data_IF_030101946603
#
_entry.id   IF_030101946603
#
_cell.length_a   1.000
_cell.length_b   1.000
_cell.length_c   1.000
_cell.angle_alpha   90.00
_cell.angle_beta   90.00
_cell.angle_gamma   90.00
#
_symmetry.space_group_name_H-M   'P 1'
#
loop_
_entity.id
_entity.type
_entity.pdbx_description
1 polymer ?
#
# COMPACT_ATOMS: atom_id res chain seq x y z
N UNK A 1 -7.89 15.95 19.66
CA UNK A 1 -7.92 15.05 19.14
C UNK A 1 -9.66 14.43 19.75
N UNK A 2 -10.58 14.31 19.12
CA UNK A 2 -11.87 13.60 19.46
C UNK A 2 -12.37 12.48 19.11
N UNK A 3 -13.48 12.03 19.30
CA UNK A 3 -13.83 10.51 18.96
C UNK A 3 -14.09 9.82 17.28
N UNK A 4 -14.11 11.28 16.51
CA UNK A 4 -14.31 10.78 15.13
C UNK A 4 -12.70 10.74 14.46
N UNK A 5 -11.91 9.82 14.45
CA UNK A 5 -10.49 10.22 13.69
C UNK A 5 -10.08 8.63 13.39
N UNK A 6 -10.64 8.18 12.43
CA UNK A 6 -10.83 7.14 12.03
C UNK A 6 -9.59 7.00 11.26
N UNK A 7 -8.96 5.31 12.00
CA UNK A 7 -7.53 5.06 10.70
C UNK A 7 -8.18 3.84 9.40
N UNK A 8 -7.55 4.31 8.53
CA UNK A 8 -7.37 3.39 7.39
C UNK A 8 -6.82 2.63 7.73
N UNK A 9 -6.39 1.04 7.88
CA UNK A 9 -5.50 -0.31 8.00
C UNK A 9 -5.78 -0.60 6.05
N UNK A 10 -4.63 -0.52 6.23
CA UNK A 10 -4.53 -0.74 4.67
C UNK A 10 -3.66 -2.31 4.86
N UNK A 11 -3.70 -3.57 4.30
CA UNK A 11 -3.10 -5.04 4.06
C UNK A 11 -2.53 -4.88 3.18
N UNK A 12 -1.20 -5.26 3.12
CA UNK A 12 -0.31 -5.47 1.85
C UNK A 12 -0.32 -6.82 1.73
N UNK A 13 -1.00 -7.41 1.39
CA UNK A 13 -0.89 -9.09 1.23
C UNK A 13 -0.06 -10.20 1.25
N UNK A 14 0.97 -9.75 0.07
CA UNK A 14 2.07 -11.18 -0.51
C UNK A 14 3.08 -9.92 -0.64
N UNK A 15 3.08 -8.88 -1.86
CA UNK A 15 4.06 -8.66 -2.60
C UNK A 15 4.33 -9.00 -3.58
N UNK A 16 5.56 -8.45 -4.28
CA UNK A 16 6.82 -9.12 -5.47
C UNK A 16 8.10 -9.94 -5.02
N UNK A 17 8.67 -9.26 -3.85
CA UNK A 17 9.77 -9.65 -3.57
C UNK A 17 10.04 -10.46 -2.59
N UNK A 18 9.76 -10.76 -1.98
CA UNK A 18 9.58 -11.76 -0.99
C UNK A 18 9.30 -13.00 -1.08
N UNK A 19 9.79 -14.38 -0.73
CA UNK A 19 8.98 -15.68 -1.04
C UNK A 19 8.98 -16.15 0.31
N UNK A 20 8.26 -18.23 -0.07
CA UNK A 20 7.74 -18.54 1.21
C UNK A 20 9.29 -19.08 2.17
N UNK A 21 10.37 -19.46 1.14
CA UNK A 21 11.20 -19.62 2.04
C UNK A 21 11.68 -18.26 3.25
N UNK A 22 10.93 -17.28 2.94
CA UNK A 22 11.09 -16.08 4.08
C UNK A 22 10.29 -16.18 4.95
N UNK A 23 9.50 -15.96 4.21
CA UNK A 23 7.78 -16.36 5.08
C UNK A 23 7.07 -17.41 5.05
N UNK A 24 6.46 -18.73 5.22
CA UNK A 24 5.56 -19.44 4.55
C UNK A 24 4.58 -19.03 4.62
N UNK A 25 4.25 -17.96 5.37
CA UNK A 25 2.67 -17.66 5.20
C UNK A 25 2.25 -16.58 4.03
N UNK A 26 3.01 -16.38 3.12
CA UNK A 26 2.97 -15.69 2.21
C UNK A 26 2.03 -16.38 1.27
N UNK A 27 0.47 -15.74 0.69
CA UNK A 27 -0.42 -16.30 0.18
C UNK A 27 0.25 -16.28 -1.54
N UNK A 28 -0.07 -17.31 -1.95
CA UNK A 28 0.21 -17.52 -3.76
C UNK A 28 -1.08 -18.01 -4.57
N UNK A 29 -1.71 -18.20 -4.19
CA UNK A 29 -3.16 -19.20 -4.70
C UNK A 29 -4.42 -18.05 -4.14
N UNK A 30 -5.78 -17.78 -5.28
CA UNK A 30 -6.37 -16.94 -4.96
C UNK A 30 -7.31 -17.49 -3.66
N UNK A 31 -7.15 -18.72 -3.54
CA UNK A 31 -7.89 -19.13 -2.19
C UNK A 31 -6.83 -18.72 -1.03
N UNK A 32 -5.53 -18.73 -0.85
CA UNK A 32 -5.13 -18.38 -0.08
C UNK A 32 -5.35 -16.68 0.05
N UNK A 33 -5.15 -16.11 -0.76
CA UNK A 33 -5.36 -14.26 -0.76
C UNK A 33 -7.03 -14.20 0.09
N UNK A 34 -7.68 -14.88 -0.47
CA UNK A 34 -9.46 -14.59 0.13
C UNK A 34 -9.62 -15.07 1.63
N UNK A 35 -8.60 -16.16 1.97
CA UNK A 35 -8.13 -16.81 3.64
C UNK A 35 -7.56 -15.33 4.24
N UNK A 36 -6.44 -15.00 3.66
CA UNK A 36 -5.82 -13.99 4.16
C UNK A 36 -6.26 -12.74 4.15
N UNK A 37 -7.30 -12.78 3.30
CA UNK A 37 -8.20 -11.48 3.12
C UNK A 37 -9.58 -11.11 3.96
N UNK A 38 -9.75 -12.31 4.45
CA UNK A 38 -10.84 -12.69 5.66
C UNK A 38 -9.80 -12.04 6.85
N UNK A 39 -8.96 -12.87 7.15
CA UNK A 39 -8.18 -12.82 8.28
C UNK A 39 -7.82 -11.40 8.50
N UNK A 40 -7.72 -10.62 7.22
CA UNK A 40 -7.06 -9.11 7.57
C UNK A 40 -8.49 -8.24 7.83
N UNK A 41 -9.51 -8.15 7.40
CA UNK A 41 -10.62 -7.63 7.60
C UNK A 41 -11.09 -7.54 8.96
N UNK A 42 -11.57 -9.26 8.97
CA UNK A 42 -11.87 -9.57 10.39
C UNK A 42 -10.62 -8.50 12.11
N UNK A 43 -9.87 -8.68 11.50
CA UNK A 43 -9.33 -7.97 12.32
C UNK A 43 -8.97 -6.67 11.86
N UNK A 44 -9.93 -5.37 11.57
CA UNK A 44 -9.87 -4.37 11.26
C UNK A 44 -9.57 -3.76 10.05
N UNK A 45 -8.78 -4.44 8.84
CA UNK A 45 -8.52 -4.26 7.59
C UNK A 45 -9.34 -3.59 7.07
N UNK A 46 -9.13 -2.60 6.21
CA UNK A 46 -10.07 -1.95 5.14
C UNK A 46 -10.08 -2.31 3.78
N UNK A 47 -8.25 -1.96 3.42
CA UNK A 47 -8.11 -1.85 2.19
C UNK A 47 -7.13 -3.24 2.17
N UNK A 48 -7.26 -4.00 1.11
CA UNK A 48 -6.31 -4.80 0.58
C UNK A 48 -5.52 -4.49 -0.67
N UNK A 49 -4.30 -4.17 -0.70
CA UNK A 49 -3.12 -4.19 -1.89
C UNK A 49 -2.54 -5.37 -2.70
N UNK A 50 -2.54 -5.67 -3.49
CA UNK A 50 -2.18 -6.87 -4.06
C UNK A 50 -1.07 -6.32 -5.39
N UNK A 51 -0.04 -7.11 -5.12
CA UNK A 51 0.78 -7.74 -6.14
C UNK A 51 0.20 -9.35 -6.31
N UNK A 52 0.08 -9.43 -8.06
CA UNK A 52 -0.59 -10.48 -8.29
C UNK A 52 0.68 -11.60 -8.37
N UNK A 53 0.26 -13.18 -8.30
CA UNK A 53 1.13 -14.02 -8.10
C UNK A 53 0.55 -15.33 -8.94
N UNK A 54 1.32 -16.03 -9.55
CA UNK A 54 1.26 -17.58 -9.94
C UNK A 54 1.11 -18.11 -9.04
N UNK A 55 0.42 -19.46 -9.10
CA UNK A 55 0.68 -20.57 -7.83
C UNK A 55 1.73 -21.01 -7.31
N UNK A 56 2.79 -20.49 -8.40
CA UNK A 56 3.79 -20.93 -7.68
C UNK A 56 4.56 -20.09 -7.52
N UNK A 57 3.98 -18.60 -6.85
CA UNK A 57 4.87 -17.85 -6.39
C UNK A 57 5.42 -16.91 -7.06
N UNK A 58 5.27 -17.11 -8.48
CA UNK A 58 6.25 -16.18 -8.88
C UNK A 58 5.51 -14.68 -9.24
N UNK A 59 5.96 -13.33 -9.40
CA UNK A 59 4.91 -12.27 -9.74
C UNK A 59 4.35 -12.47 -11.11
N UNK A 60 3.19 -11.79 -11.38
CA UNK A 60 2.24 -12.17 -12.48
C UNK A 60 1.93 -10.69 -12.45
N UNK A 61 1.51 -10.45 -14.13
CA UNK A 61 1.20 -9.02 -14.28
C UNK A 61 0.23 -9.57 -15.51
N UNK A 62 -0.47 -10.41 -15.67
CA UNK A 62 -1.40 -10.92 -15.91
C UNK A 62 -3.09 -10.88 -15.86
N UNK A 63 -3.39 -10.03 -16.42
CA UNK A 63 -5.08 -10.09 -16.22
C UNK A 63 -5.72 -10.89 -15.34
N UNK A 64 -5.91 -12.74 -15.66
CA UNK A 64 -6.46 -13.39 -15.47
C UNK A 64 -5.60 -13.57 -13.85
N UNK A 65 -4.58 -13.40 -13.66
CA UNK A 65 -4.28 -13.36 -12.23
C UNK A 65 -4.58 -12.62 -11.18
N UNK A 66 -4.97 -11.00 -11.46
CA UNK A 66 -5.31 -10.13 -10.85
C UNK A 66 -6.78 -10.68 -10.99
N UNK A 67 -7.36 -10.93 -12.07
CA UNK A 67 -8.79 -11.09 -12.01
C UNK A 67 -9.58 -12.39 -10.58
N UNK A 68 -8.70 -13.74 -10.63
CA UNK A 68 -8.49 -14.76 -9.66
C UNK A 68 -8.89 -13.83 -8.71
N UNK A 69 -7.67 -13.91 -8.40
CA UNK A 69 -7.33 -13.32 -6.61
C UNK A 69 -8.41 -12.16 -6.41
N UNK A 70 -9.08 -11.20 -7.28
CA UNK A 70 -9.71 -10.29 -6.43
C UNK A 70 -11.31 -10.83 -6.67
N UNK A 71 -11.90 -11.53 -7.55
CA UNK A 71 -12.91 -12.26 -7.33
C UNK A 71 -13.00 -13.11 -5.89
N UNK A 72 -11.60 -13.91 -5.69
CA UNK A 72 -11.98 -14.72 -4.59
C UNK A 72 -11.53 -13.70 -3.17
N UNK A 73 -10.96 -12.53 -3.18
CA UNK A 73 -11.25 -11.74 -1.93
C UNK A 73 -12.39 -10.91 -2.25
N UNK A 74 -13.09 -10.62 -3.30
CA UNK A 74 -14.49 -9.96 -2.98
C UNK A 74 -15.42 -11.34 -2.64
N UNK A 75 -15.19 -12.71 -3.18
CA UNK A 75 -16.23 -13.51 -2.73
C UNK A 75 -16.14 -13.75 -1.01
N UNK A 76 -14.50 -13.66 -0.10
CA UNK A 76 -14.40 -14.01 1.27
C UNK A 76 -15.02 -12.52 2.13
N UNK A 77 -14.63 -11.71 1.50
CA UNK A 77 -15.12 -10.45 2.49
C UNK A 77 -15.78 -9.80 1.41
N UNK A 78 -16.67 -8.70 2.01
CA UNK A 78 -17.59 -7.72 1.05
C UNK A 78 -17.35 -6.33 1.39
N UNK A 79 -17.74 -5.42 0.18
CA UNK A 79 -17.39 -4.52 -0.03
C UNK A 79 -15.91 -3.97 -0.02
N UNK A 80 -14.76 -5.16 0.54
CA UNK A 80 -13.43 -4.61 0.62
C UNK A 80 -12.64 -3.63 0.05
N UNK A 81 -11.54 -2.56 -0.19
CA UNK A 81 -11.16 -1.86 -1.18
C UNK A 81 -10.21 -2.54 -1.55
N UNK A 82 -10.53 -2.66 -3.05
CA UNK A 82 -8.93 -3.73 -3.95
C UNK A 82 -8.05 -2.65 -3.96
N UNK A 83 -7.14 -2.52 -3.72
CA UNK A 83 -5.99 -1.93 -4.39
C UNK A 83 -5.54 -2.33 -5.30
N UNK A 84 -4.66 -2.34 -6.33
CA UNK A 84 -3.61 -3.08 -7.05
C UNK A 84 -2.07 -2.23 -7.39
N UNK A 85 -1.33 -3.15 -6.79
CA UNK A 85 -0.13 -2.81 -7.80
C UNK A 85 -0.21 -1.92 -8.99
N UNK A 86 0.56 -0.79 -9.01
CA UNK A 86 1.22 -1.00 -10.36
C UNK A 86 2.52 -0.62 -10.39
N UNK A 87 3.71 -0.76 -9.63
CA UNK A 87 4.78 -1.11 -8.90
C UNK A 87 5.78 -2.76 -9.72
N UNK A 88 6.35 -2.32 -10.66
CA UNK A 88 6.88 -3.30 -11.26
C UNK A 88 8.58 -3.17 -12.01
N UNK A 89 9.08 -3.92 -12.02
CA UNK A 89 10.81 -3.65 -12.81
C UNK A 89 10.68 -4.34 -13.76
N UNK A 90 10.83 -4.09 -14.99
CA UNK A 90 11.34 -4.38 -16.26
C UNK A 90 9.86 -5.18 -16.78
N UNK A 91 8.95 -3.89 -16.19
CA UNK A 91 7.41 -4.37 -16.93
C UNK A 91 7.37 -3.33 -17.87
N UNK A 92 6.32 -3.26 -19.19
CA UNK A 92 5.83 -1.88 -19.72
C UNK A 92 5.21 -1.80 -19.36
N UNK A 93 4.99 -0.60 -19.66
CA UNK A 93 3.63 0.20 -19.25
C UNK A 93 2.14 -0.49 -19.43
N UNK A 94 1.95 -0.75 -20.64
CA UNK A 94 0.77 -1.57 -21.42
C UNK A 94 0.37 -2.72 -20.55
N UNK A 95 1.11 -3.07 -20.35
CA UNK A 95 0.97 -4.75 -19.72
C UNK A 95 0.35 -4.28 -17.99
N UNK A 96 0.87 -2.93 -17.08
CA UNK A 96 0.28 -2.85 -16.55
C UNK A 96 -1.03 -2.30 -16.33
N UNK A 97 -1.04 -1.69 -17.45
CA UNK A 97 -2.25 -1.01 -17.81
C UNK A 97 -3.35 -1.15 -17.85
N UNK A 98 -3.26 -2.95 -18.68
CA UNK A 98 -4.37 -3.68 -18.96
C UNK A 98 -5.47 -4.38 -18.12
N UNK A 99 -4.22 -4.72 -17.07
CA UNK A 99 -5.19 -5.47 -15.67
C UNK A 99 -5.82 -4.06 -15.25
N UNK A 100 -5.80 -2.59 -15.05
CA UNK A 100 -6.48 -1.51 -14.72
C UNK A 100 -7.33 -1.64 -15.32
N UNK A 101 -7.87 -1.77 -16.66
CA UNK A 101 -8.30 -1.42 -18.19
C UNK A 101 -9.55 -2.28 -17.60
N UNK A 102 -8.90 -3.79 -17.46
CA UNK A 102 -10.09 -4.27 -17.75
C UNK A 102 -10.42 -4.72 -15.75
N UNK A 103 -10.09 -4.42 -15.05
CA UNK A 103 -10.72 -4.66 -13.70
C UNK A 103 -10.99 -3.58 -13.19
N UNK A 104 -10.62 -2.75 -13.39
CA UNK A 104 -10.71 -1.62 -13.05
C UNK A 104 -11.02 -1.58 -11.03
N UNK A 105 -9.89 -1.12 -10.51
CA UNK A 105 -10.17 -1.61 -8.76
C UNK A 105 -10.20 -0.82 -8.30
N UNK A 106 -10.08 -0.48 -6.75
CA UNK A 106 -11.04 0.60 -6.50
C UNK A 106 -10.13 1.93 -5.91
N UNK A 107 -8.53 1.20 -5.74
CA UNK A 107 -7.07 2.01 -5.64
C UNK A 107 -6.41 1.31 -6.77
N UNK A 108 -5.53 2.26 -6.63
CA UNK A 108 -4.18 1.63 -7.23
C UNK A 108 -3.15 2.49 -7.30
N UNK A 109 -2.04 1.37 -6.68
CA UNK A 109 -0.48 2.58 -5.80
C UNK A 109 0.59 2.75 -7.00
N UNK A 110 0.47 3.91 -7.27
CA UNK A 110 1.42 4.48 -8.19
C UNK A 110 2.95 5.21 -7.87
N UNK A 111 3.94 4.71 -7.85
CA UNK A 111 5.28 5.61 -7.16
C UNK A 111 5.26 6.88 -8.41
N UNK A 112 5.71 7.81 -6.71
CA UNK A 112 5.96 9.38 -7.55
C UNK A 112 6.79 9.77 -7.76
N UNK A 113 7.69 8.23 -8.30
CA UNK A 113 9.52 9.11 -8.82
C UNK A 113 10.17 7.61 -9.28
N UNK A 114 11.38 7.88 -9.70
CA UNK A 114 12.51 7.03 -10.32
C UNK A 114 13.48 7.31 -9.08
N UNK A 115 13.59 5.92 -8.76
CA UNK A 115 14.89 5.67 -7.58
C UNK A 115 15.54 4.81 -7.70
N UNK A 116 16.66 4.94 -7.05
CA UNK A 116 17.34 3.47 -6.68
C UNK A 116 16.90 2.41 -5.49
N UNK A 117 16.56 1.02 -6.10
CA UNK A 117 15.44 0.29 -5.07
C UNK A 117 16.60 -1.15 -5.12
N UNK A 118 16.83 -1.10 -3.90
CA UNK A 118 18.08 -1.91 -3.56
C UNK A 118 17.39 -3.05 -1.96
N UNK A 119 17.97 -3.98 -1.95
CA UNK A 119 18.45 -4.18 -0.93
C UNK A 119 19.89 -4.88 -0.27
N UNK A 120 20.27 -4.14 0.78
CA UNK A 120 21.71 -4.00 0.99
C UNK A 120 21.76 -4.90 2.37
N UNK A 121 22.94 -6.09 1.67
CA UNK A 121 23.39 -6.77 3.11
C UNK A 121 24.15 -6.25 4.06
N UNK A 122 24.02 -5.78 5.11
CA UNK A 122 25.52 -6.09 5.59
C UNK A 122 26.38 -6.94 6.42
N UNK A 123 26.13 -7.62 6.02
CA UNK A 123 26.83 -9.27 6.23
C UNK A 123 27.56 -9.73 5.21
N UNK A 124 26.93 -9.54 4.44
CA UNK A 124 27.89 -9.52 2.61
C UNK A 124 28.67 -8.50 2.66
N UNK A 125 28.68 -7.46 3.03
CA UNK A 125 29.01 -5.93 2.67
C UNK A 125 28.32 -5.56 0.93
N UNK A 126 27.69 -5.97 0.42
CA UNK A 126 26.93 -6.56 -0.98
C UNK A 126 25.43 -6.30 -0.86
N UNK A 127 24.57 -5.63 -1.87
CA UNK A 127 23.67 -6.33 -2.91
C UNK A 127 22.91 -7.42 -2.73
N UNK A 128 21.79 -7.83 -2.34
CA UNK A 128 21.08 -8.95 -2.27
C UNK A 128 20.83 -8.57 -3.73
N UNK A 129 19.71 -7.33 -4.35
CA UNK A 129 19.36 -6.75 -5.52
C UNK A 129 19.93 -5.82 -5.73
N UNK A 130 19.54 -4.76 -6.75
CA UNK A 130 19.55 -3.47 -7.15
C UNK A 130 19.26 -2.89 -8.65
N UNK A 131 18.37 -2.55 -8.15
CA UNK A 131 17.85 -1.33 -9.76
C UNK A 131 17.49 -0.25 -10.02
N UNK A 132 16.95 0.44 -11.16
CA UNK A 132 16.53 1.40 -10.84
C UNK A 132 14.97 1.13 -11.13
N UNK A 133 13.98 1.92 -10.25
CA UNK A 133 12.79 1.85 -10.17
C UNK A 133 12.27 2.79 -10.94
N UNK A 134 12.01 2.64 -12.00
CA UNK A 134 11.96 3.93 -12.75
C UNK A 134 10.76 4.29 -12.90
N UNK A 135 10.07 5.84 -12.58
CA UNK A 135 8.81 6.48 -12.71
C UNK A 135 8.83 7.55 -12.91
N UNK A 136 9.48 8.05 -14.61
CA UNK A 136 9.50 9.61 -14.91
C UNK A 136 8.02 9.87 -15.01
N UNK A 137 8.03 11.52 -15.18
CA UNK A 137 6.74 12.18 -14.85
C UNK A 137 5.91 12.01 -16.24
N UNK A 138 6.33 11.14 -17.47
CA UNK A 138 5.82 10.75 -18.68
C UNK A 138 5.04 9.77 -18.17
N UNK A 139 6.02 8.28 -17.70
CA UNK A 139 5.09 7.03 -16.56
C UNK A 139 4.07 8.04 -15.83
N UNK A 140 4.51 8.35 -14.77
CA UNK A 140 3.63 8.76 -13.91
C UNK A 140 1.87 9.60 -14.72
N UNK A 141 2.04 10.74 -15.76
CA UNK A 141 1.23 11.30 -15.88
C UNK A 141 0.29 9.90 -17.24
N UNK A 142 0.54 9.02 -17.35
CA UNK A 142 0.34 8.25 -18.68
C UNK A 142 -0.99 6.95 -17.11
N UNK A 143 -0.26 7.01 -15.58
CA UNK A 143 -0.95 6.50 -15.21
C UNK A 143 -2.15 7.25 -14.51
N UNK A 144 -2.15 8.65 -14.40
CA UNK A 144 -3.06 9.12 -13.44
C UNK A 144 -3.79 9.34 -14.52
N UNK A 145 -3.69 9.44 -15.97
CA UNK A 145 -4.55 10.17 -17.14
C UNK A 145 -5.31 8.65 -17.04
N UNK A 146 -4.87 7.42 -17.12
CA UNK A 146 -5.38 6.47 -17.68
C UNK A 146 -6.28 6.16 -16.31
N UNK A 147 -6.26 6.31 -15.01
CA UNK A 147 -6.51 5.89 -13.66
C UNK A 147 -8.24 6.84 -13.37
N UNK A 148 -7.72 8.08 -13.92
CA UNK A 148 -8.92 9.13 -14.08
C UNK A 148 -9.91 8.67 -14.98
N UNK A 149 -9.54 8.37 -16.38
CA UNK A 149 -10.61 7.58 -17.09
C UNK A 149 -11.26 7.23 -17.14
N UNK A 150 -10.71 5.70 -15.99
CA UNK A 150 -11.26 4.72 -15.38
C UNK A 150 -12.11 4.84 -14.22
N UNK A 151 -11.87 6.02 -13.49
CA UNK A 151 -12.47 6.45 -12.11
C UNK A 151 -11.78 5.56 -10.79
N UNK A 152 -10.61 5.54 -11.24
CA UNK A 152 -9.46 4.29 -10.14
C UNK A 152 -8.84 5.53 -9.49
N UNK A 153 -8.66 5.52 -8.26
CA UNK A 153 -7.93 6.59 -7.28
C UNK A 153 -6.63 6.31 -7.01
N UNK A 154 -5.66 6.95 -7.25
CA UNK A 154 -4.35 6.40 -7.37
C UNK A 154 -3.86 6.69 -5.61
N UNK A 155 -3.16 6.10 -5.30
CA UNK A 155 -2.70 5.77 -3.81
C UNK A 155 -1.00 6.42 -4.46
N UNK A 156 -0.55 7.59 -3.79
CA UNK A 156 0.89 8.24 -4.09
C UNK A 156 1.82 7.43 -3.01
N UNK A 157 2.60 6.34 -3.97
CA UNK A 157 4.01 6.00 -3.19
C UNK A 157 4.74 6.70 -2.98
N UNK A 158 5.54 7.41 -1.88
CA UNK A 158 6.92 8.24 -2.15
C UNK A 158 7.49 8.02 -0.88
N UNK A 159 8.80 7.99 -1.72
CA UNK A 159 9.31 7.51 -1.25
C UNK A 159 10.72 8.24 -0.48
N UNK A 160 10.32 9.66 -0.73
CA UNK A 160 11.30 10.67 -0.13
C UNK A 160 10.36 11.90 -0.71
N UNK A 161 10.78 12.79 -0.15
CA UNK A 161 10.23 14.24 0.21
C UNK A 161 10.22 14.75 -1.33
N UNK A 162 11.11 14.56 -2.36
CA UNK A 162 11.10 14.69 -3.69
C UNK A 162 9.56 14.54 -4.26
N UNK A 163 9.50 12.92 -4.12
CA UNK A 163 8.21 12.01 -4.43
C UNK A 163 7.04 13.13 -4.14
N UNK A 164 7.12 13.79 -3.32
CA UNK A 164 6.01 14.10 -2.45
C UNK A 164 5.71 15.78 -3.12
N UNK A 165 6.70 16.12 -3.79
CA UNK A 165 6.71 17.91 -4.57
C UNK A 165 6.49 17.37 -5.87
N UNK A 166 6.68 16.26 -6.18
CA UNK A 166 6.19 15.80 -7.70
C UNK A 166 4.53 15.86 -7.88
N UNK A 167 3.89 15.85 -6.28
CA UNK A 167 2.07 15.93 -6.72
C UNK A 167 2.17 17.46 -6.99
N UNK A 168 2.97 18.27 -6.60
CA UNK A 168 2.50 19.73 -6.67
C UNK A 168 2.46 19.96 -8.34
N UNK A 169 3.07 19.96 -9.54
CA UNK A 169 2.91 19.93 -10.82
C UNK A 169 1.22 19.18 -11.25
N UNK A 170 1.49 18.18 -10.57
CA UNK A 170 0.55 17.07 -10.91
C UNK A 170 -0.89 17.66 -10.52
N UNK A 171 -1.10 18.39 -9.16
CA UNK A 171 -2.36 19.03 -8.76
C UNK A 171 -2.59 20.62 -9.73
N UNK A 172 -1.10 21.09 -10.11
CA UNK A 172 -1.33 22.42 -11.02
C UNK A 172 -1.98 22.27 -12.11
N UNK A 173 -1.37 21.16 -12.90
CA UNK A 173 -1.84 20.48 -14.00
C UNK A 173 -3.79 20.24 -14.00
N UNK A 174 -4.30 20.10 -13.15
CA UNK A 174 -5.79 19.05 -12.82
C UNK A 174 -6.03 17.97 -12.90
N UNK A 175 -4.49 16.99 -13.35
CA UNK A 175 -4.77 15.89 -13.44
C UNK A 175 -5.10 14.92 -11.58
N UNK A 176 -4.57 15.56 -10.79
CA UNK A 176 -4.70 14.79 -9.59
C UNK A 176 -5.98 15.79 -8.59
N UNK A 177 -6.69 15.28 -8.27
CA UNK A 177 -7.93 16.03 -7.64
C UNK A 177 -8.38 15.40 -5.88
N UNK A 178 -8.72 16.20 -4.81
CA UNK A 178 -8.45 16.06 -3.79
C UNK A 178 -10.38 15.17 -3.51
N UNK A 179 -10.07 14.30 -2.65
CA UNK A 179 -9.10 13.88 -1.80
C UNK A 179 -7.49 13.42 -2.10
N UNK A 180 -6.85 12.98 -2.19
CA UNK A 180 -5.43 12.21 -2.10
C UNK A 180 -5.26 11.33 -1.32
N UNK A 181 -4.44 10.59 -1.68
CA UNK A 181 -4.21 9.59 -0.72
C UNK A 181 -2.72 9.06 -0.83
N UNK A 182 -1.87 9.20 0.07
CA UNK A 182 -0.48 9.63 -0.17
C UNK A 182 -0.28 8.63 0.67
N UNK A 183 0.98 7.41 0.41
CA UNK A 183 1.85 6.58 1.02
C UNK A 183 2.97 7.27 1.51
N UNK A 184 3.77 6.95 2.53
CA UNK A 184 5.11 7.58 2.91
C UNK A 184 5.89 6.69 3.45
N UNK A 185 6.72 6.01 1.95
CA UNK A 185 6.91 4.78 1.92
C UNK A 185 8.93 4.69 2.70
N UNK A 186 8.86 3.63 3.84
CA UNK A 186 10.41 3.97 4.58
C UNK A 186 11.02 3.34 4.70
N UNK A 187 12.23 3.12 4.61
CA UNK A 187 13.41 1.47 4.99
C UNK A 187 13.69 0.52 3.52
N UNK A 188 13.08 1.36 2.48
CA UNK A 188 13.95 0.77 1.33
C UNK A 188 15.35 1.28 0.86
N UNK A 189 16.19 0.63 0.75
CA UNK A 189 17.72 1.31 0.17
C UNK A 189 17.56 1.92 -1.11
N UNK A 190 17.63 3.05 -0.93
CA UNK A 190 17.75 4.22 -1.90
C UNK A 190 16.85 4.95 -1.40
N UNK A 191 15.77 5.03 -0.81
CA UNK A 191 14.67 6.36 -0.66
C UNK A 191 15.50 6.64 1.22
N UNK A 192 14.56 7.86 1.62
CA UNK A 192 14.48 8.22 2.82
C UNK A 192 14.49 7.34 4.00
N UNK A 193 15.24 7.61 4.70
CA UNK A 193 15.75 6.75 6.80
C UNK A 193 14.50 6.65 6.99
N UNK A 194 13.76 5.20 7.62
CA UNK A 194 12.99 5.16 8.22
C UNK A 194 13.55 4.94 9.49
N UNK A 195 13.04 7.00 10.30
CA UNK A 195 13.00 7.56 11.25
C UNK A 195 11.45 8.69 11.72
N UNK A 196 11.39 8.75 13.01
CA UNK A 196 9.97 9.40 13.09
C UNK A 196 10.41 10.68 12.87
N UNK A 197 11.56 11.41 12.66
CA UNK A 197 11.53 12.86 12.67
C UNK A 197 11.60 12.57 10.99
N UNK A 198 11.81 11.86 10.26
CA UNK A 198 12.12 11.95 8.80
C UNK A 198 10.62 11.68 8.49
N UNK A 199 9.40 11.18 9.13
CA UNK A 199 8.22 10.55 9.02
C UNK A 199 7.23 12.00 8.98
N UNK A 200 8.08 12.54 10.25
CA UNK A 200 7.01 14.05 10.35
C UNK A 200 7.52 15.01 9.64
N UNK A 201 8.53 14.53 8.70
CA UNK A 201 8.90 15.94 7.85
C UNK A 201 7.96 15.69 6.59
N UNK A 202 8.23 14.21 5.91
CA UNK A 202 7.51 13.73 5.39
C UNK A 202 5.63 14.02 5.53
N UNK A 203 5.20 13.83 6.27
CA UNK A 203 4.03 14.15 6.70
C UNK A 203 3.66 15.49 6.88
N UNK A 204 4.57 16.48 7.05
CA UNK A 204 4.51 18.08 6.70
C UNK A 204 4.44 18.21 5.39
N UNK A 205 5.50 17.55 4.45
CA UNK A 205 5.09 18.07 2.90
C UNK A 205 4.18 17.16 2.12
N UNK A 206 2.99 16.94 2.35
CA UNK A 206 1.65 16.00 2.20
C UNK A 206 1.03 17.49 1.89
N UNK A 207 0.76 17.79 0.46
CA UNK A 207 -0.22 18.68 0.02
C UNK A 207 -1.30 19.11 1.16
N UNK A 208 -1.28 20.25 1.99
CA UNK A 208 -1.93 20.61 2.23
C UNK A 208 -1.71 20.10 4.12
N UNK A 209 -0.57 19.68 4.14
CA UNK A 209 0.01 19.48 5.66
C UNK A 209 -0.73 17.63 6.40
N UNK A 210 -0.13 17.86 7.60
CA UNK A 210 -0.88 16.19 7.99
C UNK A 210 -2.18 16.35 8.31
N UNK A 211 -2.69 17.81 8.95
CA UNK A 211 -3.88 17.97 9.17
C UNK A 211 -4.85 18.56 8.27
N UNK A 212 -4.81 18.48 6.80
CA UNK A 212 -5.11 19.18 5.57
C UNK A 212 -6.32 17.96 5.28
N UNK A 213 -6.87 18.61 3.96
CA UNK A 213 -8.28 17.36 3.72
C UNK A 213 -7.55 16.05 2.71
N UNK A 214 -6.37 15.63 2.96
CA UNK A 214 -5.74 14.84 1.92
C UNK A 214 -5.87 13.97 2.92
N UNK A 215 -5.44 12.67 2.65
CA UNK A 215 -5.03 11.30 3.53
C UNK A 215 -3.84 11.06 2.98
N UNK A 216 -3.26 10.72 4.39
CA UNK A 216 -1.62 10.71 4.72
C UNK A 216 -1.92 9.40 4.90
N UNK A 217 -0.78 8.23 4.65
CA UNK A 217 -0.27 7.45 5.95
C UNK A 217 1.09 6.72 5.20
N UNK A 218 1.65 6.00 6.31
CA UNK A 218 3.20 5.16 5.89
C UNK A 218 3.08 3.64 5.58
N UNK A 219 4.16 3.86 4.92
CA UNK A 219 4.66 2.07 4.72
C UNK A 219 6.06 1.74 5.19
N UNK A 220 5.99 1.10 6.51
CA UNK A 220 7.07 0.56 6.72
C UNK A 220 7.85 -0.45 6.59
N UNK A 221 8.30 -0.79 6.16
CA UNK A 221 9.71 -1.68 5.32
C UNK A 221 9.92 -2.55 6.95
N UNK A 222 9.92 -3.78 7.12
CA UNK A 222 10.75 -4.36 7.91
C UNK A 222 10.06 -4.10 9.13
N UNK A 223 11.72 -4.95 9.90
CA UNK A 223 11.35 -4.11 12.01
C UNK A 223 11.27 -3.05 12.23
N UNK A 224 11.66 -1.77 11.05
CA UNK A 224 11.25 -0.64 11.69
C UNK A 224 9.63 0.00 11.35
N UNK A 225 9.09 -0.99 10.66
CA UNK A 225 7.37 -0.48 10.78
C UNK A 225 6.80 -0.35 11.94
N UNK A 226 6.81 -1.01 12.99
CA UNK A 226 6.08 -0.49 14.23
C UNK A 226 6.74 0.86 15.02
N UNK A 227 7.89 0.87 15.23
CA UNK A 227 8.36 2.39 15.46
C UNK A 227 7.14 3.18 14.90
N UNK A 228 7.62 2.98 13.56
CA UNK A 228 6.91 4.20 12.76
C UNK A 228 5.34 4.12 12.58
N UNK A 229 4.60 2.99 12.89
CA UNK A 229 3.37 3.17 12.80
C UNK A 229 2.92 3.73 13.86
N UNK A 230 3.86 3.59 15.54
CA UNK A 230 3.18 4.61 16.43
C UNK A 230 3.40 5.65 16.27
N UNK A 231 4.30 6.74 15.81
CA UNK A 231 4.85 7.95 15.02
C UNK A 231 3.41 8.08 13.93
N UNK A 232 3.68 7.50 12.55
CA UNK A 232 2.05 7.91 11.72
C UNK A 232 0.94 7.79 12.62
N UNK A 233 0.26 7.49 14.04
CA UNK A 233 -0.58 7.29 14.67
C UNK A 233 -0.88 8.34 14.82
N UNK A 234 0.62 8.93 15.75
CA UNK A 234 0.56 10.10 16.36
C UNK A 234 0.29 11.12 15.95
N UNK A 235 1.18 11.32 14.43
CA UNK A 235 0.59 12.59 14.19
C UNK A 235 -0.48 12.74 12.73
N UNK A 236 -1.53 11.79 13.01
CA UNK A 236 -2.94 11.84 12.80
C UNK A 236 -2.93 11.06 11.48
N UNK A 237 -1.24 10.29 10.77
CA UNK A 237 -1.71 9.57 9.51
C UNK A 237 -2.69 7.87 9.45
N UNK A 238 -2.80 7.50 8.42
CA UNK A 238 -2.57 5.99 7.99
C UNK A 238 -2.06 5.16 8.34
N UNK A 239 -2.40 3.50 8.37
CA UNK A 239 -1.09 2.84 8.21
C UNK A 239 -1.45 1.81 7.21
N UNK A 240 -0.32 1.20 6.79
CA UNK A 240 0.01 0.17 5.99
C UNK A 240 0.74 -1.13 7.07
N UNK A 241 -0.02 -2.48 6.91
CA UNK A 241 0.80 -3.59 7.38
C UNK A 241 0.66 -4.83 6.55
N UNK A 242 1.60 -5.77 6.78
CA UNK A 242 1.19 -7.31 5.58
C UNK A 242 2.72 -7.49 5.73
N UNK A 243 2.35 -8.86 5.02
CA UNK A 243 3.44 -9.62 4.66
C UNK A 243 4.27 -9.79 3.23
N UNK A 244 4.39 -8.61 2.92
CA UNK A 244 4.77 -7.52 1.33
C UNK A 244 5.67 -7.16 2.43
N UNK A 245 5.14 -6.52 3.38
CA UNK A 245 6.09 -5.44 3.60
C UNK A 245 7.29 -5.31 5.21
N UNK A 246 6.64 -6.38 6.30
CA UNK A 246 7.30 -7.00 7.14
C UNK A 246 6.65 -8.63 7.69
N UNK A 247 7.36 -9.01 8.20
CA UNK A 247 7.22 -10.52 8.65
C UNK A 247 7.24 -10.61 9.95
N UNK A 248 7.32 -9.71 10.79
CA UNK A 248 7.90 -10.01 12.22
C UNK A 248 6.69 -9.30 12.80
N UNK A 249 6.02 -9.65 14.15
CA UNK A 249 5.46 -9.27 15.09
C UNK A 249 6.33 -8.58 16.04
N UNK A 250 6.03 -7.37 16.94
CA UNK A 250 7.12 -6.32 17.55
C UNK A 250 7.80 -7.08 18.82
N UNK A 251 7.21 -8.52 18.97
CA UNK A 251 7.70 -9.12 19.83
C UNK A 251 9.49 -10.38 19.47
N UNK A 252 9.43 -9.78 18.08
CA UNK A 252 10.29 -10.77 17.06
C UNK A 252 9.72 -12.19 16.32
N UNK A 253 8.61 -12.50 16.96
CA UNK A 253 8.18 -13.48 16.30
C UNK A 253 7.47 -13.02 14.68
N UNK A 254 7.69 -14.86 14.08
CA UNK A 254 7.24 -14.15 12.80
C UNK A 254 5.43 -14.34 12.51
N UNK A 255 4.94 -13.19 11.80
CA UNK A 255 3.84 -13.81 11.84
C UNK A 255 3.62 -15.20 11.11
N UNK A 256 2.11 -15.50 11.12
CA UNK A 256 1.50 -16.52 10.83
C UNK A 256 0.42 -15.94 9.49
N UNK A 257 0.20 -15.32 9.68
CA UNK A 257 -0.60 -14.67 8.77
C UNK A 257 -1.00 -13.39 8.94
N UNK A 258 -1.28 -12.71 7.66
CA UNK A 258 -1.48 -11.51 7.50
C UNK A 258 -2.21 -10.46 8.79
N UNK A 259 -3.58 -11.79 8.84
CA UNK A 259 -4.32 -11.20 10.50
C UNK A 259 -3.47 -11.05 11.54
N UNK A 260 -2.24 -11.80 11.77
CA UNK A 260 -1.44 -11.61 13.23
C UNK A 260 -0.95 -9.97 13.10
N UNK A 261 -0.27 -9.84 11.64
CA UNK A 261 0.09 -8.47 11.66
C UNK A 261 -0.67 -7.08 11.72
N UNK A 262 -2.23 -6.99 11.05
CA UNK A 262 -3.36 -6.18 11.36
C UNK A 262 -4.08 -6.46 12.86
N UNK A 263 -4.13 -7.61 13.32
CA UNK A 263 -4.60 -7.38 14.94
C UNK A 263 -3.43 -6.36 15.36
N UNK A 264 -2.16 -7.11 15.55
CA UNK A 264 -1.11 -5.93 15.93
C UNK A 264 -1.74 -4.23 15.70
N UNK A 265 -1.73 -4.04 14.16
CA UNK A 265 -2.01 -2.66 14.12
C UNK A 265 -3.14 -1.88 14.45
N UNK A 266 -4.30 -2.53 15.11
CA UNK A 266 -5.24 -2.54 15.59
C UNK A 266 -4.98 -2.14 17.16
N UNK A 267 -4.44 -3.01 17.65
CA UNK A 267 -4.14 -3.05 19.14
C UNK A 267 -2.83 -1.52 19.63
N UNK A 268 -2.56 -0.97 18.55
CA UNK A 268 -1.33 0.30 18.49
C UNK A 268 -2.26 1.69 17.92
N UNK A 269 -2.85 1.01 17.04
CA UNK A 269 -4.02 2.39 16.86
C UNK A 269 -4.70 2.58 17.92
N UNK A 270 -5.91 1.58 18.83
CA UNK A 270 -6.60 2.10 19.77
C UNK A 270 -5.41 2.62 21.18
N UNK A 271 -4.33 2.07 21.61
CA UNK A 271 -3.54 2.36 21.98
C UNK A 271 -2.92 3.90 22.08
N UNK A 272 -3.05 4.79 20.29
CA UNK A 272 -2.98 5.94 20.69
C UNK A 272 -4.21 6.65 20.56
N UNK A 273 -5.41 6.18 21.18
CA UNK A 273 -6.39 6.62 21.06
C UNK A 273 -7.10 7.00 20.27
N UNK A 274 -6.99 6.47 18.83
CA UNK A 274 -7.74 6.19 17.48
C UNK A 274 -8.76 5.00 17.47
N UNK A 275 -9.44 5.16 16.35
CA UNK A 275 -10.17 3.77 16.02
C UNK A 275 -9.82 3.69 14.45
N UNK A 276 -9.78 2.38 14.08
CA UNK A 276 -10.05 1.46 12.96
C UNK A 276 -10.85 2.10 12.49
N UNK A 277 -10.80 2.50 10.63
CA UNK A 277 -11.72 3.01 9.84
C UNK A 277 -12.47 1.48 9.55
N UNK A 278 -14.13 1.30 9.39
CA UNK A 278 -15.08 0.86 8.67
C UNK A 278 -14.74 0.59 7.28
N UNK A 279 -14.94 -0.24 6.31
CA UNK A 279 -14.80 -0.52 4.89
C UNK A 279 -14.96 0.87 4.60
N UNK A 280 -16.75 0.65 4.98
CA UNK A 280 -17.50 2.34 4.31
C UNK A 280 -17.05 3.60 4.90
N UNK A 281 -16.16 3.94 5.65
CA UNK A 281 -15.39 5.25 6.62
C UNK A 281 -14.47 5.34 5.66
N UNK A 282 -13.71 4.18 4.85
CA UNK A 282 -12.62 4.13 4.07
C UNK A 282 -12.60 4.93 3.26
N UNK A 283 -13.85 4.11 2.00
CA UNK A 283 -14.38 4.70 0.94
C UNK A 283 -14.76 6.24 0.83
N UNK A 284 -15.28 6.28 2.09
CA UNK A 284 -15.75 7.69 2.06
C UNK A 284 -14.50 8.95 1.97
N UNK A 285 -13.48 8.60 3.04
CA UNK A 285 -12.37 9.47 3.16
C UNK A 285 -11.12 9.11 1.46
N UNK A 286 -11.64 8.41 1.18
CA UNK A 286 -10.82 8.14 -0.22
C UNK A 286 -11.28 8.59 -1.73
N UNK A 287 -12.33 8.85 -0.91
CA UNK A 287 -13.70 9.14 -2.76
C UNK A 287 -13.68 8.09 -3.29
N UNK A 288 -13.87 6.95 -2.95
CA UNK A 288 -14.20 5.88 -3.76
C UNK A 288 -15.88 4.96 -3.76
N UNK A 289 -16.49 5.01 -4.36
CA UNK A 289 -17.65 4.27 -4.61
C UNK A 289 -18.17 2.88 -4.06
N UNK A 290 -19.15 2.76 -2.94
CA UNK A 290 -19.22 1.12 -2.09
C UNK A 290 -19.63 0.40 -3.98
N UNK A 291 -19.18 -0.60 -3.18
CA UNK A 291 -19.34 -1.56 -4.23
C UNK A 291 -20.67 -2.68 -3.85
N UNK A 292 -21.51 -2.87 -4.67
CA UNK A 292 -22.52 -3.77 -3.63
C UNK A 292 -22.01 -5.61 -4.40
N UNK A 293 -22.47 -6.69 -3.44
CA UNK A 293 -21.66 -8.15 -4.05
C UNK A 293 -22.68 -8.04 -5.94
N UNK A 294 -22.48 -8.13 -6.84
CA UNK A 294 -23.06 -9.11 -8.13
C UNK A 294 -23.32 -10.50 -7.63
N UNK A 295 -25.19 -10.16 -7.78
CA UNK A 295 -25.70 -11.48 -6.99
C UNK A 295 -25.26 -12.54 -7.74
#
# INVERSE_FOLDING_TARGET
MSLPDPVILTNSISGAVANREQCPAIPYTPEEYAAEARRAVEEGGAMIHIHARTPAGVPSYEVEDFRAITEAIRGAVDDVIVNYSTGALGVPIDKRIAYLRELRPDVAALNMGSMNYAKYSRRRKDFVFQAVFENSFETITTFVETMNELGIRPEHECFDSGHLANLDPLIDMGLLGEPLQVSCVMGVTGGIRPTARNLAHMASEVPGGPDGPNNWGLIGVSRDQWMLISAALALGGNVRVGLEDNFYLPNGEMARSNGDLVAQARVMTEAAGRRVASVAEARELLGTPRRHRVA
#
